data_IF_235377400673
#
_entry.id   IF_235377400673
#
_cell.length_a   1.000
_cell.length_b   1.000
_cell.length_c   1.000
_cell.angle_alpha   90.00
_cell.angle_beta   90.00
_cell.angle_gamma   90.00
#
_symmetry.space_group_name_H-M   'P 1'
#
loop_
_entity.id
_entity.type
_entity.pdbx_description
1 polymer ?
#
# COMPACT_ATOMS: atom_id res chain seq x y z
N UNK A 1 6.25 3.19 35.12
CA UNK A 1 6.57 4.13 36.46
C UNK A 1 6.04 5.19 35.97
N UNK A 2 6.03 5.89 35.26
CA UNK A 2 5.25 7.55 34.85
C UNK A 2 3.80 7.83 35.49
N UNK A 3 3.05 6.20 35.11
CA UNK A 3 1.36 6.48 35.39
C UNK A 3 1.35 6.36 37.53
N UNK A 4 2.16 5.74 38.11
CA UNK A 4 2.44 5.57 39.53
C UNK A 4 3.36 7.02 40.08
N UNK A 5 4.20 7.23 39.08
CA UNK A 5 4.07 8.80 39.24
C UNK A 5 3.43 10.26 39.14
N UNK A 6 2.64 10.06 37.84
CA UNK A 6 1.41 11.08 37.82
C UNK A 6 0.35 10.73 39.15
N UNK A 7 0.09 9.56 39.51
CA UNK A 7 -0.63 9.47 40.69
C UNK A 7 -0.35 9.54 42.02
N UNK A 8 1.46 10.35 41.68
CA UNK A 8 1.77 10.98 42.91
C UNK A 8 2.06 9.48 43.96
N UNK A 9 2.42 8.27 43.53
CA UNK A 9 3.26 7.23 44.17
C UNK A 9 4.36 7.63 44.69
N UNK A 10 4.71 7.48 45.97
CA UNK A 10 6.34 7.95 46.13
C UNK A 10 7.40 6.73 46.14
N UNK A 11 8.41 6.96 45.65
CA UNK A 11 9.71 6.10 45.30
C UNK A 11 10.72 6.08 46.59
N UNK A 12 10.88 5.03 47.14
CA UNK A 12 12.11 4.85 48.10
C UNK A 12 12.97 3.87 47.87
N UNK A 13 14.07 4.76 46.92
CA UNK A 13 15.14 3.39 46.49
C UNK A 13 15.77 2.65 47.68
N UNK A 14 16.58 1.30 47.13
CA UNK A 14 17.59 1.28 48.16
C UNK A 14 17.10 0.55 49.69
N UNK A 15 15.79 -0.03 49.64
CA UNK A 15 15.73 -0.63 51.06
C UNK A 15 15.08 -2.20 50.75
N UNK A 16 15.61 -2.45 51.45
CA UNK A 16 15.29 -3.86 52.20
C UNK A 16 14.71 -4.27 53.03
N UNK A 17 12.87 -4.56 52.60
CA UNK A 17 12.10 -5.37 54.12
C UNK A 17 12.60 -5.87 54.73
N UNK A 18 12.78 -6.04 56.20
CA UNK A 18 13.30 -7.11 57.25
C UNK A 18 11.81 -7.38 57.79
N UNK A 19 10.55 -6.45 58.18
CA UNK A 19 9.63 -6.47 59.23
C UNK A 19 8.34 -6.64 59.38
N UNK A 20 7.15 -6.86 59.29
CA UNK A 20 5.77 -6.31 59.23
C UNK A 20 5.42 -5.94 60.92
N UNK A 21 5.39 -5.25 61.19
CA UNK A 21 4.84 -4.89 62.94
C UNK A 21 2.70 -4.88 62.63
N UNK A 22 2.85 -5.25 64.19
CA UNK A 22 1.42 -5.65 64.26
C UNK A 22 1.20 -4.79 65.14
N UNK A 23 -0.20 -3.70 65.05
CA UNK A 23 -0.60 -2.95 66.47
C UNK A 23 -1.09 -3.96 67.00
N UNK A 24 -1.96 -2.94 68.77
CA UNK A 24 -2.07 -4.28 69.64
C UNK A 24 -3.60 -4.26 69.45
N UNK A 25 -4.15 -3.90 67.68
CA UNK A 25 -5.83 -4.49 67.44
C UNK A 25 -4.88 -5.46 66.19
N UNK A 26 -3.90 -5.95 65.96
CA UNK A 26 -3.35 -7.22 65.06
C UNK A 26 -3.42 -6.37 63.55
N UNK A 27 -3.77 -5.17 63.51
CA UNK A 27 -3.87 -4.72 61.86
C UNK A 27 -1.80 -4.46 62.25
N UNK A 28 -1.58 -4.25 60.81
CA UNK A 28 -0.45 -3.47 60.24
C UNK A 28 -0.30 -2.43 60.56
N UNK A 29 0.55 -1.62 60.87
CA UNK A 29 0.91 -0.20 61.09
C UNK A 29 2.10 0.11 61.05
N UNK A 30 3.21 -0.67 60.80
CA UNK A 30 4.25 -0.45 60.78
C UNK A 30 5.19 -1.24 59.39
N UNK A 31 6.01 -0.79 58.70
CA UNK A 31 7.40 -1.64 57.76
C UNK A 31 8.36 -1.32 58.21
N UNK A 32 9.16 -2.23 58.73
CA UNK A 32 10.40 -1.73 58.93
C UNK A 32 11.53 -2.60 57.63
N UNK A 33 12.62 -1.83 57.33
CA UNK A 33 13.69 -1.94 56.02
C UNK A 33 14.96 -1.67 56.18
N UNK A 34 15.91 -2.21 56.29
CA UNK A 34 17.00 -1.94 55.98
C UNK A 34 17.89 -1.21 54.85
N UNK A 35 18.52 -0.66 54.73
CA UNK A 35 19.21 0.55 53.81
C UNK A 35 20.28 -0.60 53.01
N UNK A 36 20.39 -0.75 51.67
CA UNK A 36 20.92 -1.46 50.59
C UNK A 36 22.17 -0.46 50.20
N UNK A 37 23.46 -0.81 49.53
CA UNK A 37 23.84 -0.19 48.73
C UNK A 37 24.80 -1.38 48.14
N UNK A 38 25.23 -0.83 47.15
CA UNK A 38 26.01 -0.96 46.04
C UNK A 38 27.55 -0.68 46.15
N UNK A 39 28.06 -2.29 46.39
CA UNK A 39 29.71 -2.36 46.36
C UNK A 39 30.33 -1.97 45.05
N UNK A 40 31.75 -1.40 45.17
CA UNK A 40 32.04 -0.76 43.56
C UNK A 40 32.64 -2.31 42.18
N UNK A 41 32.16 -3.21 43.19
CA UNK A 41 32.42 -4.65 42.57
C UNK A 41 31.12 -5.25 41.71
N UNK A 42 29.96 -4.07 41.71
CA UNK A 42 28.51 -4.00 41.47
C UNK A 42 27.63 -5.09 42.38
N UNK A 43 28.70 -6.02 43.60
CA UNK A 43 27.35 -6.92 44.31
C UNK A 43 26.26 -5.75 45.31
N UNK A 44 25.72 -6.00 45.85
CA UNK A 44 24.55 -5.44 46.79
C UNK A 44 24.65 -5.62 48.58
N UNK A 45 25.32 -5.45 49.34
CA UNK A 45 25.09 -5.05 50.47
C UNK A 45 23.69 -4.76 51.14
N UNK A 46 23.96 -4.95 52.47
CA UNK A 46 22.26 -4.41 53.35
C UNK A 46 23.16 -4.19 54.73
N UNK A 47 22.88 -3.00 55.09
CA UNK A 47 22.82 -2.08 56.60
C UNK A 47 22.40 -2.51 57.35
N UNK A 48 22.62 -3.64 58.42
CA UNK A 48 21.83 -3.82 59.32
C UNK A 48 21.79 -2.23 60.70
N UNK A 49 22.65 -1.88 60.80
CA UNK A 49 22.96 -0.37 61.16
C UNK A 49 21.88 0.97 60.86
N UNK A 50 21.68 0.96 59.73
CA UNK A 50 21.05 1.55 58.99
C UNK A 50 19.40 1.19 58.99
N UNK A 51 18.46 1.44 59.83
CA UNK A 51 16.88 1.02 60.28
C UNK A 51 15.99 2.45 59.49
N UNK A 52 14.99 1.96 59.04
CA UNK A 52 14.09 2.83 57.89
C UNK A 52 12.58 1.99 58.36
N UNK A 53 11.48 2.88 59.32
CA UNK A 53 10.42 2.94 59.67
C UNK A 53 9.43 3.30 58.92
N UNK A 54 8.55 3.15 58.20
CA UNK A 54 7.42 3.55 57.05
C UNK A 54 6.09 2.77 58.09
N UNK A 55 5.36 4.34 58.36
CA UNK A 55 3.70 4.15 58.64
C UNK A 55 3.04 3.26 57.73
N UNK A 56 2.65 1.75 57.83
CA UNK A 56 1.47 1.74 56.86
C UNK A 56 0.72 0.91 57.21
N UNK A 57 -0.87 1.00 56.51
CA UNK A 57 -1.63 0.23 57.01
C UNK A 57 -1.73 -1.26 56.25
N UNK A 58 -1.11 -1.19 54.64
CA UNK A 58 -1.27 -2.33 53.70
C UNK A 58 0.50 -2.43 53.47
N UNK A 59 0.31 -3.62 53.46
CA UNK A 59 1.62 -3.83 52.56
C UNK A 59 1.40 -5.03 51.51
N UNK A 60 1.57 -4.71 50.37
CA UNK A 60 1.51 -5.51 48.72
C UNK A 60 3.03 -5.77 48.26
N UNK A 61 3.42 -7.37 48.07
CA UNK A 61 4.55 -7.76 47.58
C UNK A 61 4.15 -7.95 46.41
N UNK A 62 5.06 -7.52 45.58
CA UNK A 62 5.63 -7.92 44.14
C UNK A 62 6.88 -8.09 43.81
N UNK A 63 7.36 -9.10 44.24
CA UNK A 63 8.76 -9.30 43.83
C UNK A 63 8.69 -10.24 42.39
N UNK A 64 7.67 -10.81 41.99
CA UNK A 64 7.51 -11.64 40.70
C UNK A 64 6.47 -12.86 41.12
N UNK A 65 6.92 -13.41 40.08
CA UNK A 65 5.52 -14.93 40.10
C UNK A 65 6.79 -16.17 40.06
N UNK A 66 6.38 -17.30 40.81
CA UNK A 66 7.52 -18.42 40.10
C UNK A 66 6.98 -19.79 40.22
N UNK A 67 7.42 -21.02 39.39
CA UNK A 67 7.02 -21.95 39.54
C UNK A 67 7.21 -23.06 40.56
N UNK A 68 6.55 -23.59 41.45
CA UNK A 68 6.85 -23.89 42.71
C UNK A 68 5.94 -25.07 42.95
N UNK A 69 4.66 -25.16 42.66
CA UNK A 69 3.68 -26.14 43.43
C UNK A 69 4.19 -27.14 42.98
N UNK A 70 4.29 -28.55 43.76
CA UNK A 70 4.40 -29.61 43.66
C UNK A 70 3.85 -30.45 42.58
N UNK A 71 2.35 -30.57 42.72
CA UNK A 71 1.44 -31.24 42.37
C UNK A 71 1.46 -30.41 40.04
N UNK A 72 1.81 -29.48 39.91
CA UNK A 72 2.64 -28.97 39.24
C UNK A 72 3.93 -29.42 38.21
N UNK A 73 4.72 -29.66 39.41
CA UNK A 73 6.16 -30.17 39.13
C UNK A 73 6.43 -31.62 38.94
N UNK A 74 5.02 -32.16 39.50
CA UNK A 74 5.40 -33.53 39.52
C UNK A 74 4.46 -33.94 37.94
N UNK A 75 3.55 -33.17 37.40
CA UNK A 75 2.69 -33.35 36.30
C UNK A 75 3.62 -33.14 35.10
N UNK A 76 5.23 -32.17 35.67
CA UNK A 76 5.93 -31.82 34.67
C UNK A 76 7.00 -32.76 34.39
N UNK A 77 7.03 -34.20 35.25
CA UNK A 77 8.11 -35.22 35.24
C UNK A 77 8.28 -35.52 34.02
N UNK A 78 10.15 -35.29 34.01
CA UNK A 78 10.86 -35.78 32.67
C UNK A 78 11.24 -34.38 31.98
N UNK A 79 10.50 -33.32 31.81
CA UNK A 79 10.82 -31.99 31.18
C UNK A 79 12.23 -31.65 32.29
N UNK A 80 13.44 -31.42 31.52
CA UNK A 80 14.56 -30.65 31.95
C UNK A 80 13.87 -29.16 32.62
N UNK A 81 14.83 -28.91 33.63
CA UNK A 81 14.71 -27.55 34.40
C UNK A 81 15.43 -26.67 34.39
N UNK A 82 15.52 -25.41 33.86
CA UNK A 82 16.84 -24.73 34.17
C UNK A 82 17.56 -24.66 35.83
N UNK A 83 18.85 -24.89 35.87
CA UNK A 83 19.53 -25.38 37.41
C UNK A 83 19.91 -23.99 37.71
N UNK A 84 20.20 -23.15 36.88
CA UNK A 84 20.32 -21.58 37.70
C UNK A 84 19.95 -20.65 37.04
N UNK A 85 20.14 -19.44 37.22
CA UNK A 85 19.68 -17.56 36.54
C UNK A 85 18.63 -17.14 36.92
N UNK A 86 17.62 -16.47 36.24
CA UNK A 86 16.31 -15.52 36.39
C UNK A 86 15.75 -16.86 35.99
N UNK A 87 15.59 -17.88 35.04
CA UNK A 87 15.04 -18.91 34.68
C UNK A 87 14.89 -20.12 35.75
N UNK A 88 15.82 -19.87 36.38
CA UNK A 88 15.80 -21.42 37.68
C UNK A 88 14.52 -21.75 38.04
N UNK A 89 14.42 -23.34 37.67
CA UNK A 89 12.93 -24.04 37.79
C UNK A 89 12.25 -23.45 36.84
N UNK A 90 12.18 -22.98 35.84
CA UNK A 90 11.72 -23.17 34.54
C UNK A 90 12.01 -24.23 33.52
N UNK A 91 11.08 -24.70 32.55
CA UNK A 91 11.33 -25.19 31.78
C UNK A 91 12.78 -24.87 30.73
N UNK A 92 13.01 -25.74 30.38
CA UNK A 92 14.72 -25.35 28.90
C UNK A 92 14.04 -26.30 27.85
N UNK A 93 13.79 -24.90 27.10
CA UNK A 93 13.21 -25.18 25.55
C UNK A 93 14.22 -24.61 24.44
N UNK A 94 14.05 -25.27 23.23
CA UNK A 94 14.80 -24.89 21.97
C UNK A 94 14.08 -23.87 21.50
N UNK A 95 14.63 -22.23 21.94
CA UNK A 95 14.24 -21.15 21.33
C UNK A 95 13.66 -21.13 19.77
N UNK A 96 14.01 -21.89 19.03
CA UNK A 96 13.96 -21.85 17.10
C UNK A 96 12.10 -22.55 16.74
N UNK A 97 12.02 -23.61 18.59
CA UNK A 97 11.23 -24.68 17.82
C UNK A 97 9.97 -24.05 19.31
N UNK A 98 10.65 -23.61 20.56
CA UNK A 98 9.71 -24.03 21.74
C UNK A 98 9.55 -25.40 22.56
N UNK A 99 10.50 -26.04 21.83
CA UNK A 99 10.26 -27.43 22.24
C UNK A 99 11.47 -27.96 23.54
N UNK A 100 10.70 -28.86 24.19
CA UNK A 100 11.65 -29.24 25.53
C UNK A 100 12.72 -30.09 25.42
N UNK A 101 12.95 -31.00 26.34
CA UNK A 101 13.75 -32.18 25.72
C UNK A 101 12.81 -33.10 25.87
N UNK A 102 11.52 -33.27 25.67
CA UNK A 102 10.57 -34.54 25.39
C UNK A 102 10.25 -34.06 24.19
N UNK A 103 10.21 -35.01 23.53
CA UNK A 103 9.66 -34.85 21.89
C UNK A 103 8.47 -34.25 21.48
N UNK A 104 7.49 -34.59 22.39
CA UNK A 104 5.79 -34.28 22.18
C UNK A 104 5.03 -32.81 23.18
N UNK A 105 6.68 -32.12 23.38
CA UNK A 105 6.04 -31.43 24.67
C UNK A 105 6.94 -29.94 24.35
N UNK A 106 5.80 -28.95 24.19
CA UNK A 106 6.69 -27.64 23.84
C UNK A 106 5.91 -26.60 25.16
N UNK A 107 6.85 -25.46 25.51
CA UNK A 107 6.14 -24.79 26.37
C UNK A 107 7.01 -23.29 25.89
N UNK A 108 6.39 -22.29 26.23
CA UNK A 108 6.15 -21.00 25.79
C UNK A 108 5.16 -19.74 26.93
N UNK A 109 5.51 -18.09 26.76
CA UNK A 109 4.71 -17.49 27.65
C UNK A 109 6.13 -17.74 28.72
N UNK A 110 5.47 -16.52 29.77
CA UNK A 110 6.25 -16.82 31.33
C UNK A 110 7.39 -17.89 31.69
N UNK A 111 6.69 -19.29 31.41
CA UNK A 111 7.26 -20.69 31.48
C UNK A 111 8.31 -20.75 31.03
N UNK A 112 8.81 -20.10 29.45
CA UNK A 112 9.56 -20.37 28.96
C UNK A 112 10.94 -19.52 29.36
N UNK A 113 10.63 -18.76 30.48
CA UNK A 113 12.05 -18.03 31.18
C UNK A 113 12.30 -16.62 30.40
N UNK A 114 12.01 -16.81 29.42
CA UNK A 114 12.85 -15.40 28.50
C UNK A 114 11.44 -14.38 27.78
N UNK A 115 10.43 -14.51 27.87
CA UNK A 115 9.46 -13.81 27.66
C UNK A 115 8.62 -13.12 29.08
N UNK A 116 8.60 -11.94 28.81
CA UNK A 116 8.47 -11.00 29.95
C UNK A 116 7.33 -9.79 29.71
N UNK A 117 7.08 -10.79 28.31
CA UNK A 117 5.75 -9.41 27.84
C UNK A 117 4.50 -9.64 26.76
N UNK A 118 3.31 -10.20 26.78
CA UNK A 118 2.37 -10.97 26.67
C UNK A 118 2.70 -10.88 24.47
N UNK A 119 3.14 -9.61 24.23
CA UNK A 119 4.04 -10.39 23.16
C UNK A 119 4.65 -11.37 22.55
N UNK A 120 5.73 -10.99 23.64
CA UNK A 120 6.57 -12.35 23.28
C UNK A 120 6.12 -13.75 23.66
N UNK A 121 5.05 -13.90 24.96
CA UNK A 121 4.68 -14.71 25.08
C UNK A 121 4.00 -15.45 24.08
N UNK A 122 3.08 -14.17 23.20
CA UNK A 122 1.92 -14.98 21.94
C UNK A 122 3.27 -15.39 20.85
N UNK A 123 4.27 -15.01 21.11
CA UNK A 123 4.88 -15.16 19.90
C UNK A 123 5.75 -16.79 20.06
N UNK A 124 6.05 -16.98 21.27
CA UNK A 124 6.40 -18.22 21.79
C UNK A 124 5.25 -19.21 21.23
N UNK A 125 4.26 -18.73 21.62
CA UNK A 125 2.88 -19.65 21.01
C UNK A 125 2.67 -19.80 19.77
N UNK A 126 3.66 -18.96 18.82
CA UNK A 126 3.18 -19.46 17.27
C UNK A 126 4.37 -19.93 16.92
N UNK A 127 5.46 -19.67 17.49
CA UNK A 127 6.63 -20.52 17.35
C UNK A 127 6.41 -21.75 17.74
N UNK A 128 5.80 -22.15 18.72
CA UNK A 128 5.31 -24.04 18.72
C UNK A 128 4.58 -24.21 17.93
N UNK A 129 3.79 -23.31 17.37
CA UNK A 129 2.35 -23.77 16.51
C UNK A 129 2.81 -24.59 15.43
N UNK A 130 3.78 -23.48 14.99
CA UNK A 130 4.84 -24.41 13.74
C UNK A 130 5.76 -25.60 13.87
N UNK A 131 6.09 -25.38 15.33
CA UNK A 131 7.17 -26.84 15.70
C UNK A 131 5.95 -27.88 15.87
N UNK A 132 4.88 -27.62 16.19
CA UNK A 132 4.09 -29.12 17.00
C UNK A 132 3.04 -29.36 15.45
N UNK A 133 3.19 -28.62 14.76
CA UNK A 133 2.92 -28.52 12.94
C UNK A 133 3.48 -29.75 12.34
N UNK A 134 4.76 -29.56 11.91
CA UNK A 134 5.63 -29.76 10.98
C UNK A 134 6.17 -31.34 11.78
N UNK A 135 6.30 -31.39 12.95
CA UNK A 135 6.31 -32.33 14.12
C UNK A 135 5.14 -33.16 13.70
N UNK A 136 3.82 -32.99 13.56
CA UNK A 136 2.33 -34.05 13.51
C UNK A 136 2.69 -34.24 11.73
N UNK A 137 3.25 -33.49 11.27
CA UNK A 137 3.56 -34.26 9.96
C UNK A 137 4.59 -34.67 9.35
N UNK A 138 5.77 -34.84 10.27
CA UNK A 138 6.97 -35.62 9.88
C UNK A 138 7.80 -34.79 8.85
N UNK A 139 7.63 -33.65 8.62
CA UNK A 139 8.59 -32.35 8.08
C UNK A 139 8.79 -31.18 8.79
N UNK A 140 9.95 -31.69 9.71
CA UNK A 140 10.77 -31.05 10.39
C UNK A 140 11.91 -30.39 10.22
N UNK A 141 12.16 -30.88 8.58
CA UNK A 141 13.40 -30.41 7.81
C UNK A 141 12.83 -29.08 6.79
N UNK A 142 11.64 -28.71 6.79
CA UNK A 142 11.32 -27.98 5.82
C UNK A 142 11.49 -26.71 6.51
N UNK A 143 12.62 -25.78 5.69
CA UNK A 143 13.20 -24.29 5.88
C UNK A 143 11.82 -23.39 5.97
N UNK A 144 10.38 -23.64 4.90
CA UNK A 144 9.65 -22.43 4.93
C UNK A 144 8.60 -22.74 5.75
N UNK A 145 8.42 -21.77 7.08
CA UNK A 145 7.37 -21.55 7.61
C UNK A 145 6.16 -20.89 6.96
N UNK A 146 5.28 -21.10 6.96
CA UNK A 146 3.94 -20.81 6.47
C UNK A 146 2.45 -20.84 7.62
N UNK A 147 2.82 -19.79 8.37
CA UNK A 147 1.71 -20.03 9.02
C UNK A 147 0.51 -19.09 8.47
N UNK A 148 -1.06 -19.38 8.67
CA UNK A 148 -1.92 -19.32 8.40
C UNK A 148 -2.41 -17.43 8.41
N UNK A 149 -2.69 -17.05 7.46
CA UNK A 149 -2.89 -15.19 8.13
C UNK A 149 -4.38 -15.16 8.78
N UNK A 150 -4.69 -14.39 9.26
CA UNK A 150 -5.96 -13.97 10.02
C UNK A 150 -7.60 -13.79 8.99
N UNK A 151 -7.96 -14.63 9.21
CA UNK A 151 -9.46 -14.23 7.93
C UNK A 151 -11.03 -14.06 8.27
N UNK A 152 -11.86 -13.40 7.95
CA UNK A 152 -13.13 -13.54 8.21
C UNK A 152 -14.20 -13.43 6.87
N UNK A 153 -15.34 -13.39 7.04
CA UNK A 153 -16.19 -13.35 5.93
C UNK A 153 -16.04 -12.55 5.07
N UNK A 154 -15.06 -11.38 5.49
CA UNK A 154 -15.59 -10.29 4.58
C UNK A 154 -13.98 -10.09 3.59
N UNK A 155 -12.90 -11.40 3.96
CA UNK A 155 -12.21 -11.83 2.41
C UNK A 155 -12.94 -12.46 1.72
N UNK A 156 -14.17 -13.01 1.75
CA UNK A 156 -14.52 -13.72 0.72
C UNK A 156 -15.62 -12.70 -0.19
N UNK A 157 -15.75 -11.90 0.17
CA UNK A 157 -16.66 -10.55 -0.80
C UNK A 157 -15.84 -10.28 -2.19
N UNK A 158 -16.53 -10.64 -3.05
CA UNK A 158 -16.08 -10.78 -4.39
C UNK A 158 -15.95 -8.98 -5.03
N UNK A 159 -15.20 -9.01 -5.46
CA UNK A 159 -14.69 -7.51 -5.92
C UNK A 159 -14.09 -7.44 -7.33
N UNK A 160 -14.73 -8.36 -8.14
CA UNK A 160 -14.16 -8.69 -9.32
C UNK A 160 -15.22 -7.65 -10.35
N UNK A 161 -14.99 -7.24 -11.85
CA UNK A 161 -15.76 -6.61 -12.22
C UNK A 161 -15.71 -6.48 -13.76
N UNK A 162 -16.58 -6.43 -14.75
CA UNK A 162 -16.80 -7.23 -15.66
C UNK A 162 -16.99 -5.77 -16.42
N UNK A 163 -16.08 -5.03 -17.81
CA UNK A 163 -16.12 -4.03 -18.59
C UNK A 163 -15.76 -4.48 -19.72
N UNK A 164 -16.55 -4.14 -20.72
CA UNK A 164 -16.26 -4.37 -22.57
C UNK A 164 -15.75 -5.48 -22.52
N UNK A 165 -16.53 -6.81 -22.15
CA UNK A 165 -15.76 -8.18 -22.08
C UNK A 165 -14.86 -8.80 -21.41
N UNK A 166 -13.67 -8.03 -20.77
CA UNK A 166 -12.86 -7.84 -19.80
C UNK A 166 -13.17 -8.31 -18.45
N UNK A 167 -12.54 -9.33 -18.02
CA UNK A 167 -12.67 -9.59 -16.35
C UNK A 167 -11.87 -8.92 -15.50
N UNK A 168 -11.85 -7.93 -14.50
CA UNK A 168 -10.76 -7.66 -13.55
C UNK A 168 -11.03 -8.51 -12.41
N UNK A 169 -10.03 -9.04 -11.93
CA UNK A 169 -10.24 -9.57 -10.67
C UNK A 169 -10.38 -8.40 -9.45
N UNK A 170 -10.31 -7.40 -9.68
CA UNK A 170 -10.95 -6.39 -8.61
C UNK A 170 -10.71 -5.05 -9.53
N UNK A 171 -11.10 -4.04 -9.35
CA UNK A 171 -11.36 -2.76 -10.04
C UNK A 171 -10.22 -1.82 -9.86
N UNK A 172 -8.90 -2.16 -9.43
CA UNK A 172 -7.62 -1.22 -8.91
C UNK A 172 -7.01 -1.39 -10.24
N UNK A 173 -5.73 -0.56 -10.96
CA UNK A 173 -5.11 -0.83 -11.83
C UNK A 173 -4.26 0.33 -11.48
N UNK A 174 -3.05 0.15 -12.32
CA UNK A 174 -1.84 1.10 -12.42
C UNK A 174 -2.06 1.93 -14.04
N UNK A 175 -2.44 3.34 -13.62
CA UNK A 175 -2.15 4.46 -14.27
C UNK A 175 -1.25 4.49 -15.35
N UNK A 176 -1.44 4.53 -16.82
CA UNK A 176 0.36 4.99 -17.60
C UNK A 176 0.96 6.17 -16.73
N UNK A 177 1.85 5.86 -16.37
CA UNK A 177 2.68 7.04 -15.61
C UNK A 177 3.88 6.04 -14.96
N UNK A 178 4.67 7.09 -14.25
CA UNK A 178 5.76 6.63 -13.54
C UNK A 178 5.56 5.33 -13.07
N UNK A 179 4.44 4.51 -12.16
CA UNK A 179 4.82 3.47 -11.62
C UNK A 179 4.62 2.65 -12.45
N UNK A 180 4.44 2.72 -14.21
CA UNK A 180 4.74 1.75 -15.27
C UNK A 180 5.59 2.18 -16.17
N UNK A 181 6.70 2.49 -15.76
CA UNK A 181 8.02 2.84 -16.51
C UNK A 181 8.57 2.16 -16.95
N UNK A 182 8.43 0.99 -16.23
CA UNK A 182 9.23 -0.82 -17.84
C UNK A 182 8.06 -1.99 -17.12
N UNK A 183 8.14 -2.70 -17.74
CA UNK A 183 7.19 -3.79 -17.67
C UNK A 183 7.49 -4.81 -16.17
N UNK A 184 8.95 -4.91 -15.75
CA UNK A 184 9.26 -5.14 -14.41
C UNK A 184 8.44 -4.82 -13.60
N UNK A 185 8.14 -3.52 -13.27
CA UNK A 185 7.36 -2.83 -12.34
C UNK A 185 6.13 -3.33 -12.81
N UNK A 186 4.94 -3.16 -13.58
CA UNK A 186 4.23 -3.93 -13.97
C UNK A 186 3.91 -5.39 -13.14
N UNK A 187 5.17 -6.28 -13.75
CA UNK A 187 5.06 -7.69 -13.48
C UNK A 187 5.16 -7.74 -11.69
N UNK A 188 6.31 -6.33 -10.79
CA UNK A 188 5.87 -6.67 -9.46
C UNK A 188 4.45 -6.00 -8.81
N UNK A 189 3.61 -5.74 -9.72
CA UNK A 189 2.57 -5.04 -9.32
C UNK A 189 1.15 -6.53 -9.39
N UNK A 190 1.44 -6.89 -10.33
CA UNK A 190 0.63 -7.56 -10.76
C UNK A 190 0.95 -8.82 -9.52
N UNK A 191 2.46 -9.46 -9.37
CA UNK A 191 2.51 -10.45 -7.93
C UNK A 191 1.94 -9.62 -7.04
N UNK A 192 1.85 -8.05 -6.33
CA UNK A 192 1.59 -8.00 -5.50
C UNK A 192 0.01 -7.55 -5.28
N UNK A 193 -1.14 -8.49 -6.50
CA UNK A 193 -2.22 -8.22 -6.22
C UNK A 193 -3.07 -7.66 -7.07
N UNK A 194 -2.03 -6.38 -7.78
CA UNK A 194 -3.15 -5.51 -8.93
C UNK A 194 -3.63 -6.10 -9.67
N UNK A 195 -5.28 -5.84 -9.93
CA UNK A 195 -6.09 -6.17 -11.34
C UNK A 195 -5.87 -5.82 -12.55
N UNK A 196 -4.82 -4.89 -13.04
CA UNK A 196 -4.68 -4.33 -14.68
C UNK A 196 -3.54 -3.55 -13.84
N UNK A 197 -2.89 -3.26 -15.42
CA UNK A 197 -2.18 -2.14 -15.26
C UNK A 197 -2.01 -1.51 -16.75
N UNK A 198 -2.00 -0.42 -17.37
CA UNK A 198 -1.98 0.31 -18.36
C UNK A 198 0.12 0.64 -18.30
N UNK A 199 0.60 0.44 -19.56
CA UNK A 199 1.78 0.43 -20.36
C UNK A 199 1.99 1.95 -20.19
N UNK A 200 3.10 2.79 -19.67
CA UNK A 200 3.52 3.91 -19.92
C UNK A 200 3.41 4.23 -21.44
N UNK A 201 3.01 5.74 -22.00
CA UNK A 201 2.54 5.68 -23.10
C UNK A 201 3.56 5.60 -24.51
N UNK A 202 3.76 4.79 -25.08
CA UNK A 202 5.12 4.82 -26.21
C UNK A 202 4.20 4.92 -27.54
N UNK A 203 5.06 5.61 -28.73
CA UNK A 203 4.63 5.96 -30.01
C UNK A 203 5.80 5.36 -31.01
N UNK A 204 5.32 5.69 -32.33
CA UNK A 204 6.65 4.98 -33.19
C UNK A 204 8.03 5.34 -32.82
N UNK A 205 8.76 4.43 -33.77
CA UNK A 205 10.36 5.19 -33.15
C UNK A 205 10.69 6.55 -33.65
N UNK A 206 10.28 7.15 -34.37
CA UNK A 206 10.48 8.55 -35.34
C UNK A 206 9.64 9.31 -34.61
N UNK A 207 9.13 9.61 -33.04
CA UNK A 207 8.55 10.03 -32.34
C UNK A 207 9.11 9.86 -31.38
N UNK A 208 9.82 8.82 -30.59
CA UNK A 208 11.01 9.04 -29.90
C UNK A 208 11.04 10.15 -28.81
N UNK A 209 10.74 10.24 -27.40
CA UNK A 209 11.13 11.63 -26.57
C UNK A 209 12.33 11.24 -25.91
N UNK A 210 12.73 12.55 -25.08
CA UNK A 210 14.14 12.34 -24.47
C UNK A 210 13.35 13.26 -22.96
N UNK A 211 13.21 12.96 -21.96
CA UNK A 211 12.63 13.49 -20.55
C UNK A 211 13.64 14.37 -20.45
N UNK A 212 13.31 15.45 -19.79
CA UNK A 212 14.25 16.45 -18.93
C UNK A 212 14.37 15.96 -17.39
N UNK A 213 15.14 16.56 -16.55
CA UNK A 213 15.79 16.53 -15.49
C UNK A 213 15.80 18.31 -14.33
N UNK A 214 15.40 18.43 -13.59
CA UNK A 214 14.32 17.63 -12.80
C UNK A 214 13.18 17.87 -13.39
N UNK A 215 11.66 16.71 -13.32
CA UNK A 215 10.75 16.86 -13.92
C UNK A 215 9.41 16.28 -13.23
N UNK A 216 9.58 15.77 -11.67
CA UNK A 216 8.65 15.34 -11.05
C UNK A 216 8.61 15.90 -9.93
N UNK A 217 7.43 16.71 -9.18
CA UNK A 217 8.30 17.10 -7.75
C UNK A 217 6.44 17.10 -7.43
N UNK A 218 6.90 17.75 -5.58
CA UNK A 218 5.85 17.76 -4.77
C UNK A 218 4.32 18.72 -5.33
N UNK A 219 3.15 18.21 -4.86
CA UNK A 219 2.01 19.56 -5.00
C UNK A 219 2.44 20.65 -4.90
N UNK A 220 1.51 21.71 -5.40
CA UNK A 220 1.91 23.28 -4.60
C UNK A 220 1.15 23.21 -3.17
N UNK A 221 0.06 22.10 -3.36
CA UNK A 221 -1.60 22.81 -2.48
C UNK A 221 -1.41 21.84 -1.08
N UNK A 222 -0.36 21.18 -0.65
CA UNK A 222 0.11 20.77 0.56
C UNK A 222 1.05 21.34 2.08
N UNK A 223 1.13 22.82 1.50
CA UNK A 223 2.24 23.98 2.18
C UNK A 223 3.42 23.37 2.36
N UNK A 224 3.92 23.34 3.35
CA UNK A 224 5.53 22.91 3.65
C UNK A 224 5.13 21.55 4.50
N UNK A 225 4.09 20.74 3.88
CA UNK A 225 4.14 18.91 4.69
C UNK A 225 5.14 18.08 3.40
N UNK A 226 6.26 18.08 4.39
CA UNK A 226 7.21 16.73 3.30
C UNK A 226 6.89 15.26 3.44
N UNK A 227 7.34 14.54 3.01
CA UNK A 227 7.21 13.45 3.27
C UNK A 227 6.09 12.41 2.81
N UNK A 228 5.30 11.81 3.98
CA UNK A 228 4.44 11.17 3.24
C UNK A 228 2.78 11.91 3.00
N UNK A 229 1.92 11.52 2.05
CA UNK A 229 0.72 11.93 1.84
C UNK A 229 0.82 13.25 0.91
N UNK A 230 1.37 13.20 0.27
CA UNK A 230 1.55 14.49 -0.69
C UNK A 230 -0.02 15.00 -1.05
N UNK A 231 -0.33 16.03 -1.34
CA UNK A 231 -1.99 16.54 -1.56
C UNK A 231 -1.79 15.87 -3.28
N UNK A 232 -0.63 15.85 -3.80
CA UNK A 232 -0.06 15.40 -5.26
C UNK A 232 1.18 16.07 -5.91
N UNK A 233 1.25 15.82 -7.27
CA UNK A 233 2.63 16.05 -7.66
C UNK A 233 2.50 16.58 -9.08
N UNK A 234 3.41 17.67 -9.32
CA UNK A 234 3.36 18.55 -10.91
C UNK A 234 4.43 17.46 -11.90
N UNK A 235 4.50 17.18 -12.89
CA UNK A 235 5.12 16.57 -13.66
C UNK A 235 5.50 17.12 -15.07
N UNK A 236 6.18 17.41 -15.62
CA UNK A 236 6.63 17.91 -16.72
C UNK A 236 7.65 16.38 -17.46
N UNK A 237 6.68 15.46 -17.11
CA UNK A 237 7.33 14.15 -18.26
C UNK A 237 6.44 13.76 -19.10
N UNK A 238 7.32 13.15 -20.33
CA UNK A 238 6.18 13.19 -21.63
C UNK A 238 6.08 11.52 -21.95
N UNK A 239 5.82 10.92 -22.79
CA UNK A 239 5.70 9.58 -22.91
C UNK A 239 7.03 9.23 -22.22
N UNK A 240 6.96 7.40 -22.67
CA UNK A 240 8.34 6.35 -22.74
C UNK A 240 8.95 6.86 -23.13
N UNK A 241 10.30 6.40 -23.02
CA UNK A 241 11.46 6.66 -23.66
C UNK A 241 11.99 5.81 -24.46
N UNK A 242 11.48 4.68 -23.53
CA UNK A 242 11.12 3.34 -24.50
C UNK A 242 10.49 2.70 -25.41
N UNK A 243 11.24 2.64 -26.48
CA UNK A 243 10.54 1.75 -28.47
C UNK A 243 9.36 1.17 -28.11
N UNK A 244 8.86 1.25 -29.06
CA UNK A 244 7.52 0.96 -29.42
C UNK A 244 7.74 -1.26 -29.19
N UNK A 245 8.97 -1.75 -29.65
CA UNK A 245 9.46 -2.57 -29.39
C UNK A 245 9.31 -3.42 -28.19
N UNK A 246 10.53 -2.04 -27.42
CA UNK A 246 10.16 -2.89 -25.48
C UNK A 246 8.72 -3.08 -25.55
N UNK A 247 7.92 -2.48 -25.56
CA UNK A 247 6.45 -2.57 -25.13
C UNK A 247 5.10 -3.86 -25.21
N UNK A 248 5.92 -4.00 -26.79
CA UNK A 248 5.20 -5.15 -27.82
C UNK A 248 5.92 -6.50 -27.07
N UNK A 249 6.92 -6.46 -27.16
CA UNK A 249 7.60 -7.67 -26.40
C UNK A 249 6.93 -7.77 -24.99
N UNK A 250 7.27 -6.63 -23.93
CA UNK A 250 6.62 -6.70 -22.75
C UNK A 250 5.16 -7.21 -22.68
N UNK A 251 4.55 -6.83 -23.44
CA UNK A 251 2.84 -7.07 -23.48
C UNK A 251 2.57 -9.01 -23.34
N UNK A 252 3.02 -9.31 -24.22
CA UNK A 252 3.60 -10.88 -24.77
C UNK A 252 4.06 -11.61 -23.37
N UNK A 253 5.28 -11.08 -23.02
CA UNK A 253 5.40 -11.66 -21.56
C UNK A 253 5.09 -11.39 -20.35
N UNK A 254 3.73 -10.16 -20.43
CA UNK A 254 3.15 -10.24 -19.29
C UNK A 254 1.99 -10.79 -19.13
N UNK A 255 1.33 -10.79 -20.77
CA UNK A 255 0.25 -11.78 -21.06
C UNK A 255 0.75 -13.39 -20.70
N UNK A 256 1.55 -13.59 -20.98
CA UNK A 256 2.10 -15.53 -21.09
C UNK A 256 2.33 -15.66 -19.89
N UNK A 257 2.75 -14.97 -18.78
CA UNK A 257 2.79 -14.97 -17.28
C UNK A 257 1.94 -14.63 -16.41
N UNK A 258 1.15 -13.74 -16.82
CA UNK A 258 -0.12 -13.28 -15.67
C UNK A 258 -1.43 -13.59 -17.24
N UNK A 259 -1.92 -14.94 -17.12
CA UNK A 259 -2.95 -14.61 -18.29
C UNK A 259 -4.28 -14.02 -17.83
N UNK A 260 -4.71 -14.24 -16.70
CA UNK A 260 -5.87 -13.36 -15.81
C UNK A 260 -5.71 -11.70 -15.69
N UNK A 261 -4.63 -11.49 -15.37
CA UNK A 261 -4.09 -9.87 -15.19
C UNK A 261 -4.68 -9.14 -16.57
N UNK A 262 -5.06 -8.11 -16.86
CA UNK A 262 -5.76 -7.13 -17.74
C UNK A 262 -4.35 -6.18 -18.21
N UNK A 263 -3.86 -6.39 -19.12
CA UNK A 263 -2.93 -5.50 -19.88
C UNK A 263 -3.31 -4.52 -21.06
N UNK A 264 -3.54 -3.21 -20.74
CA UNK A 264 -3.99 -1.66 -21.71
C UNK A 264 -2.53 -1.50 -21.72
N UNK A 265 -2.53 -1.44 -23.76
CA UNK A 265 -1.56 -0.43 -24.38
C UNK A 265 -1.76 0.54 -23.81
N UNK A 266 -1.11 1.75 -23.55
CA UNK A 266 -1.09 2.83 -23.80
C UNK A 266 -0.78 3.62 -25.35
N UNK A 267 -1.21 3.97 -25.91
CA UNK A 267 -0.35 4.61 -27.30
C UNK A 267 -0.95 6.04 -28.05
N UNK A 268 0.34 6.52 -28.61
CA UNK A 268 0.31 8.16 -29.40
C UNK A 268 0.87 8.03 -30.53
N UNK A 269 0.20 8.94 -31.18
CA UNK A 269 0.72 8.98 -32.60
C UNK A 269 0.03 10.67 -32.95
N UNK A 270 0.83 11.36 -33.61
CA UNK A 270 0.47 12.69 -34.53
C UNK A 270 -0.78 12.17 -35.43
N UNK A 271 -1.64 13.45 -35.52
CA UNK A 271 -2.73 13.39 -36.00
C UNK A 271 -2.67 12.93 -37.31
N UNK A 272 -2.63 11.98 -37.74
CA UNK A 272 -2.06 11.31 -38.86
C UNK A 272 -2.92 9.69 -39.28
N UNK A 273 -3.15 9.12 -39.99
CA UNK A 273 -3.71 8.21 -40.25
C UNK A 273 -2.97 7.07 -39.87
N UNK A 274 -1.92 7.30 -41.06
CA UNK A 274 -1.01 5.93 -41.15
C UNK A 274 0.03 5.22 -39.79
N UNK A 275 0.27 6.74 -39.21
CA UNK A 275 0.51 6.54 -37.58
C UNK A 275 -0.11 5.63 -36.51
N UNK A 276 -1.29 6.39 -36.90
CA UNK A 276 -2.26 5.39 -35.93
C UNK A 276 -2.87 4.24 -36.09
N UNK A 277 -2.87 3.87 -37.42
CA UNK A 277 -3.02 2.78 -37.71
C UNK A 277 -1.82 1.51 -38.11
N UNK A 278 -0.59 2.11 -38.26
CA UNK A 278 0.53 1.11 -38.30
C UNK A 278 0.85 0.71 -36.44
N UNK A 279 0.65 1.61 -35.77
CA UNK A 279 1.42 1.76 -34.56
C UNK A 279 -0.01 0.75 -33.77
N UNK A 280 -1.25 0.98 -34.05
CA UNK A 280 -2.40 0.58 -33.55
C UNK A 280 -2.17 -1.17 -34.27
N UNK A 281 -1.79 -1.66 -35.55
CA UNK A 281 -1.91 -3.10 -35.83
C UNK A 281 -0.20 -3.28 -35.36
N UNK A 282 0.54 -3.01 -35.19
CA UNK A 282 2.59 -3.37 -34.40
C UNK A 282 1.59 -3.75 -33.25
N UNK A 283 0.91 -2.77 -32.62
CA UNK A 283 0.56 -2.94 -30.63
C UNK A 283 -0.66 -4.11 -30.59
N UNK A 284 -1.64 -4.45 -31.34
CA UNK A 284 -2.67 -5.60 -31.25
C UNK A 284 -2.05 -6.67 -31.65
N UNK A 285 -0.77 -7.03 -32.29
CA UNK A 285 -0.10 -8.05 -32.51
C UNK A 285 0.90 -9.09 -31.26
N UNK A 286 0.77 -7.45 -29.71
CA UNK A 286 1.27 -8.19 -28.56
C UNK A 286 0.11 -8.69 -27.88
N UNK A 287 -1.02 -8.48 -28.59
CA UNK A 287 -2.22 -9.00 -27.76
C UNK A 287 -2.42 -8.60 -26.18
N UNK A 288 -2.71 -7.51 -26.34
CA UNK A 288 -3.13 -6.78 -25.13
C UNK A 288 -4.75 -6.73 -24.86
N UNK A 289 -5.24 -6.96 -23.94
CA UNK A 289 -6.38 -6.61 -23.61
C UNK A 289 -7.05 -5.81 -24.06
N UNK A 290 -6.60 -4.28 -24.06
CA UNK A 290 -7.34 -3.07 -24.67
C UNK A 290 -6.19 -2.04 -25.55
N UNK A 291 -6.66 -1.35 -25.58
CA UNK A 291 -5.88 -0.04 -26.16
C UNK A 291 -6.34 0.98 -25.49
N UNK A 292 -5.52 2.19 -24.69
CA UNK A 292 -5.77 3.24 -24.19
C UNK A 292 -4.99 4.25 -25.23
N UNK A 293 -6.11 5.52 -25.69
CA UNK A 293 -5.30 5.93 -26.44
C UNK A 293 -5.42 7.42 -25.89
N UNK A 294 -3.70 7.95 -25.47
CA UNK A 294 -3.22 8.79 -24.58
C UNK A 294 -3.32 10.35 -25.33
N UNK A 295 -4.61 11.07 -25.75
CA UNK A 295 -4.82 12.02 -26.49
C UNK A 295 -4.98 13.44 -25.27
N UNK A 296 -4.03 13.20 -24.23
CA UNK A 296 -4.24 14.30 -23.10
C UNK A 296 -3.48 14.95 -22.25
N UNK A 297 -1.82 14.36 -22.95
CA UNK A 297 -0.48 14.22 -22.25
C UNK A 297 -0.63 16.57 -22.58
N UNK A 298 -0.24 16.69 -21.96
CA UNK A 298 -0.33 18.64 -21.78
C UNK A 298 0.70 19.28 -21.84
N UNK A 299 1.46 18.61 -22.12
CA UNK A 299 3.29 19.08 -21.71
C UNK A 299 4.31 18.83 -22.80
N UNK A 300 5.01 19.95 -24.19
CA UNK A 300 5.80 19.34 -25.19
C UNK A 300 5.32 18.16 -26.13
N UNK A 301 3.85 17.66 -26.09
CA UNK A 301 3.33 17.12 -26.99
C UNK A 301 2.30 17.98 -27.94
N UNK A 302 1.42 18.91 -27.28
CA UNK A 302 0.98 19.74 -28.23
C UNK A 302 1.48 20.98 -29.22
N UNK A 303 2.81 21.15 -28.55
CA UNK A 303 3.94 22.13 -30.13
C UNK A 303 4.06 20.98 -31.18
N UNK A 304 4.28 19.76 -30.77
CA UNK A 304 4.23 18.89 -32.20
C UNK A 304 2.61 18.27 -32.40
N UNK A 305 1.95 19.01 -32.25
CA UNK A 305 -0.05 18.88 -32.72
C UNK A 305 -0.31 16.94 -32.63
N UNK A 306 0.53 17.34 -30.86
CA UNK A 306 -0.41 15.79 -30.38
C UNK A 306 -0.74 15.70 -29.12
N UNK A 307 -1.17 15.01 -28.26
CA UNK A 307 -1.79 15.25 -26.75
C UNK A 307 -3.23 16.16 -26.74
N UNK A 308 -2.82 16.93 -26.01
CA UNK A 308 -3.83 18.12 -25.64
C UNK A 308 -4.20 18.71 -27.12
N UNK A 309 -3.33 18.66 -27.78
CA UNK A 309 -3.89 19.57 -29.07
C UNK A 309 -4.91 18.86 -30.06
N UNK A 310 -5.00 17.40 -29.65
CA UNK A 310 -5.64 16.90 -30.46
C UNK A 310 -7.06 16.48 -29.56
N UNK A 311 -6.47 16.34 -28.22
CA UNK A 311 -7.58 15.58 -27.38
C UNK A 311 -9.02 16.87 -26.55
N UNK A 312 -8.43 18.15 -27.04
CA UNK A 312 -9.36 19.43 -27.30
C UNK A 312 -10.05 19.74 -27.64
N UNK A 313 -10.17 19.01 -28.87
CA UNK A 313 -10.83 19.16 -30.51
C UNK A 313 -11.91 17.66 -30.68
N UNK A 314 -13.27 18.14 -30.47
CA UNK A 314 -14.04 16.97 -30.85
C UNK A 314 -14.01 15.96 -32.30
N UNK A 315 -13.48 16.56 -33.11
CA UNK A 315 -13.28 16.24 -34.31
C UNK A 315 -12.39 15.22 -34.25
N UNK A 316 -11.41 15.69 -33.96
CA UNK A 316 -10.05 15.07 -34.12
C UNK A 316 -10.13 13.97 -33.29
N UNK A 317 -10.60 13.88 -32.32
CA UNK A 317 -10.90 13.00 -31.65
C UNK A 317 -11.21 11.38 -31.97
N UNK A 318 -12.91 12.06 -32.33
CA UNK A 318 -13.65 11.05 -33.06
C UNK A 318 -13.09 10.20 -34.51
N UNK A 319 -12.35 11.61 -35.20
CA UNK A 319 -11.56 10.51 -36.52
C UNK A 319 -10.32 9.49 -35.87
N UNK A 320 -9.72 10.15 -34.90
CA UNK A 320 -8.45 9.04 -34.36
C UNK A 320 -8.86 8.24 -33.93
N UNK A 321 -9.98 7.85 -33.08
CA UNK A 321 -10.87 6.78 -32.29
C UNK A 321 -11.05 6.14 -33.52
N UNK A 322 -11.62 6.52 -34.96
CA UNK A 322 -12.63 5.76 -35.99
C UNK A 322 -11.32 5.07 -36.94
N UNK A 323 -9.84 5.89 -37.01
CA UNK A 323 -8.86 5.31 -37.51
C UNK A 323 -7.85 3.96 -36.45
N UNK A 324 -8.37 3.95 -35.45
CA UNK A 324 -7.39 3.33 -33.98
C UNK A 324 -8.30 2.16 -34.22
N UNK A 325 -9.84 2.04 -34.03
CA UNK A 325 -10.88 1.15 -33.96
C UNK A 325 -11.27 -0.08 -35.61
N UNK A 326 -11.06 0.73 -36.41
CA UNK A 326 -10.42 -0.01 -37.69
C UNK A 326 -9.53 -0.67 -37.75
N UNK A 327 -8.73 0.01 -37.15
CA UNK A 327 -7.48 -1.25 -37.71
C UNK A 327 -7.32 -2.44 -36.12
N UNK A 328 -7.99 -1.61 -35.22
CA UNK A 328 -7.27 -2.90 -34.07
C UNK A 328 -8.74 -3.97 -34.31
N UNK A 329 -9.58 -3.59 -34.67
CA UNK A 329 -10.88 -4.96 -35.28
C UNK A 329 -11.61 -4.63 -34.45
N UNK A 330 -13.14 -5.60 -34.54
CA UNK A 330 -13.99 -5.03 -33.39
C UNK A 330 -13.58 -5.52 -32.30
N UNK A 331 -12.85 -7.08 -32.09
CA UNK A 331 -12.90 -7.50 -30.84
C UNK A 331 -12.07 -6.88 -29.87
N UNK A 332 -11.08 -5.45 -30.28
CA UNK A 332 -10.13 -4.97 -29.64
C UNK A 332 -10.75 -3.81 -28.58
N UNK A 333 -11.04 -4.12 -27.87
CA UNK A 333 -11.89 -2.80 -26.85
C UNK A 333 -10.78 -1.63 -26.86
N UNK A 334 -11.16 0.11 -26.94
CA UNK A 334 -10.33 1.21 -27.17
C UNK A 334 -11.24 1.97 -26.42
N UNK A 335 -10.04 2.54 -25.44
CA UNK A 335 -10.39 3.69 -24.46
C UNK A 335 -9.70 4.76 -25.25
N UNK A 336 -10.35 6.03 -25.23
CA UNK A 336 -10.27 7.34 -25.63
C UNK A 336 -9.41 7.65 -23.80
N UNK A 337 -8.47 8.51 -23.75
CA UNK A 337 -8.15 9.12 -22.28
C UNK A 337 -7.91 10.66 -22.58
N UNK A 338 -9.35 11.23 -21.70
CA UNK A 338 -9.52 13.03 -21.87
C UNK A 338 -8.81 13.57 -20.79
N UNK A 339 -8.48 14.76 -21.74
CA UNK A 339 -7.82 15.94 -20.61
C UNK A 339 -9.15 16.24 -19.67
N UNK A 340 -8.89 16.86 -18.79
CA UNK A 340 -9.62 17.63 -17.89
C UNK A 340 -9.60 19.20 -18.69
N UNK A 341 -8.31 19.68 -19.18
CA UNK A 341 -8.22 21.02 -19.70
C UNK A 341 -9.60 21.25 -20.90
N UNK A 342 -10.41 21.15 -20.56
CA UNK A 342 -11.32 21.49 -21.80
C UNK A 342 -12.56 22.48 -20.70
N UNK A 343 -13.27 23.02 -21.97
CA UNK A 343 -14.65 23.71 -21.40
C UNK A 343 -15.93 22.65 -21.11
N UNK A 344 -16.04 21.56 -22.23
CA UNK A 344 -16.76 20.62 -21.76
C UNK A 344 -16.62 19.20 -22.41
N UNK A 345 -16.20 18.10 -20.90
CA UNK A 345 -15.61 16.93 -21.33
C UNK A 345 -16.76 16.00 -22.19
N UNK A 346 -18.09 16.53 -21.90
CA UNK A 346 -18.84 15.18 -22.28
C UNK A 346 -18.93 15.51 -23.45
N UNK A 347 -18.69 16.65 -24.22
CA UNK A 347 -18.47 16.95 -25.67
C UNK A 347 -17.39 16.07 -26.40
N UNK A 348 -16.43 16.18 -25.70
CA UNK A 348 -15.37 14.83 -25.96
C UNK A 348 -15.75 13.26 -25.81
N UNK A 349 -16.03 12.96 -24.80
CA UNK A 349 -16.66 11.57 -24.71
C UNK A 349 -17.46 11.29 -25.60
N UNK A 350 -18.47 12.18 -26.21
CA UNK A 350 -19.48 11.87 -27.46
C UNK A 350 -18.62 11.58 -28.50
N UNK A 351 -17.76 12.57 -29.11
CA UNK A 351 -16.75 12.48 -30.22
C UNK A 351 -15.92 11.12 -29.83
N UNK A 352 -15.14 10.75 -28.88
CA UNK A 352 -15.01 9.48 -28.81
C UNK A 352 -15.82 7.98 -28.96
N UNK A 353 -16.89 8.18 -28.53
CA UNK A 353 -18.06 7.04 -28.63
C UNK A 353 -18.59 7.31 -30.36
N UNK A 354 -18.70 8.36 -31.11
CA UNK A 354 -18.90 8.24 -32.01
C UNK A 354 -17.79 7.83 -33.07
N UNK A 355 -16.94 7.96 -33.07
CA UNK A 355 -15.94 7.45 -33.44
C UNK A 355 -15.15 5.95 -33.22
N UNK A 356 -16.28 5.13 -32.18
CA UNK A 356 -16.59 3.60 -32.47
C UNK A 356 -15.31 3.78 -30.76
N UNK A 357 -15.11 4.59 -29.96
CA UNK A 357 -14.15 4.05 -28.70
C UNK A 357 -15.24 3.14 -27.83
N UNK A 358 -14.85 1.76 -27.23
CA UNK A 358 -16.00 1.21 -26.32
C UNK A 358 -15.69 2.01 -24.92
N UNK A 359 -14.79 2.95 -24.88
CA UNK A 359 -15.10 3.90 -23.31
C UNK A 359 -14.44 4.47 -23.41
N UNK A 360 -14.03 5.59 -22.48
CA UNK A 360 -13.07 6.65 -21.98
C UNK A 360 -12.74 6.23 -20.68
N UNK A 361 -11.34 6.57 -20.83
CA UNK A 361 -10.74 7.05 -19.59
C UNK A 361 -10.35 8.43 -18.93
N UNK A 362 -10.81 8.78 -17.77
CA UNK A 362 -11.18 10.04 -17.13
C UNK A 362 -10.93 10.44 -15.90
N UNK A 363 -9.76 11.45 -15.73
CA UNK A 363 -9.24 12.39 -16.40
C UNK A 363 -7.56 11.87 -16.10
N UNK A 364 -6.88 12.89 -17.11
CA UNK A 364 -5.41 12.93 -17.38
C UNK A 364 -5.19 14.07 -16.72
N UNK A 365 -3.91 13.76 -16.05
CA UNK A 365 -3.61 15.70 -15.45
C UNK A 365 -3.97 16.87 -15.67
N UNK A 366 -4.46 17.72 -14.65
CA UNK A 366 -4.77 19.26 -15.11
C UNK A 366 -3.49 20.30 -15.18
N UNK A 367 -3.45 20.88 -15.92
CA UNK A 367 -2.45 21.49 -16.67
C UNK A 367 -2.86 22.92 -15.59
N UNK A 368 -1.30 23.06 -14.78
CA UNK A 368 -0.99 24.14 -14.14
C UNK A 368 0.47 24.34 -13.77
N UNK A 369 1.07 25.46 -13.15
CA UNK A 369 2.54 26.24 -12.77
C UNK A 369 2.38 25.73 -11.26
N UNK A 370 3.21 25.59 -11.32
CA UNK A 370 3.52 25.11 -9.54
C UNK A 370 4.19 26.25 -8.52
N UNK A 371 5.04 26.41 -8.35
CA UNK A 371 5.60 27.91 -7.74
C UNK A 371 7.07 28.11 -8.27
N UNK A 372 6.90 29.80 -7.86
CA UNK A 372 7.87 30.86 -8.07
C UNK A 372 9.12 30.53 -6.74
N UNK A 373 10.18 30.29 -6.69
CA UNK A 373 11.10 30.44 -5.46
C UNK A 373 10.82 32.08 -5.10
N UNK A 374 11.27 32.47 -4.04
CA UNK A 374 11.33 34.40 -3.64
C UNK A 374 12.16 35.13 -4.70
N UNK A 375 13.14 34.68 -5.56
CA UNK A 375 14.09 35.01 -6.61
C UNK A 375 13.29 34.62 -7.98
N UNK A 376 12.13 34.49 -7.97
CA UNK A 376 11.48 34.12 -9.23
C UNK A 376 11.68 33.13 -9.95
N UNK A 377 12.58 32.23 -9.68
CA UNK A 377 12.99 30.62 -10.07
C UNK A 377 12.02 29.87 -10.11
N UNK A 378 11.41 29.05 -11.16
CA UNK A 378 10.59 28.13 -10.95
C UNK A 378 11.10 26.93 -10.32
N UNK A 379 9.61 26.18 -9.54
CA UNK A 379 10.63 24.78 -9.70
C UNK A 379 9.26 23.52 -10.10
N UNK A 380 9.51 23.05 -10.75
CA UNK A 380 11.01 22.29 -11.25
C UNK A 380 11.52 23.53 -12.27
N UNK A 381 13.05 23.51 -12.12
CA UNK A 381 13.59 24.46 -12.75
C UNK A 381 15.00 23.27 -13.79
N UNK A 382 14.92 23.76 -15.40
CA UNK A 382 15.73 22.81 -15.89
C UNK A 382 17.07 23.31 -16.48
N UNK A 383 18.05 22.90 -16.33
CA UNK A 383 19.16 23.66 -17.47
C UNK A 383 20.01 25.11 -16.68
N UNK A 384 21.04 25.87 -17.16
CA UNK A 384 21.28 26.79 -16.48
C UNK A 384 20.42 28.02 -16.46
N UNK A 385 19.57 27.94 -17.44
CA UNK A 385 19.03 29.38 -17.35
C UNK A 385 17.86 29.22 -16.52
N UNK A 386 17.30 27.47 -15.72
CA UNK A 386 15.82 27.68 -14.99
C UNK A 386 14.78 27.42 -15.54
N UNK A 387 14.90 27.37 -16.65
CA UNK A 387 13.49 27.43 -17.44
C UNK A 387 12.65 26.41 -17.01
N UNK A 388 11.35 26.70 -17.15
CA UNK A 388 10.21 25.29 -16.67
C UNK A 388 9.26 25.46 -17.56
N UNK A 389 8.06 24.73 -17.93
CA UNK A 389 6.97 24.83 -18.67
C UNK A 389 5.87 24.25 -17.80
N UNK A 390 4.53 24.72 -18.28
CA UNK A 390 3.12 24.25 -17.74
C UNK A 390 3.65 22.64 -17.44
N UNK A 391 3.28 22.07 -16.63
CA UNK A 391 3.16 21.14 -15.92
C UNK A 391 1.77 20.24 -15.49
N UNK A 392 1.28 19.11 -15.14
CA UNK A 392 0.35 17.82 -15.20
C UNK A 392 0.31 17.96 -13.75
N UNK A 393 -0.57 18.29 -12.68
CA UNK A 393 -1.05 18.37 -11.81
C UNK A 393 -1.90 17.15 -11.41
N UNK A 394 -1.13 16.24 -10.50
CA UNK A 394 -1.89 14.74 -10.24
C UNK A 394 -2.62 14.78 -9.08
N UNK A 395 -3.23 13.66 -8.45
CA UNK A 395 -3.64 13.21 -6.81
C UNK A 395 -4.47 13.87 -6.38
N UNK A 396 -4.29 13.87 -4.89
CA UNK A 396 -5.97 14.10 -4.30
C UNK A 396 -6.52 15.43 -5.13
N UNK A 397 -5.31 16.80 -4.50
CA UNK A 397 -5.99 17.39 -5.65
C UNK A 397 -6.51 17.86 -6.74
N UNK A 398 -6.88 16.79 -7.40
CA UNK A 398 -7.38 16.95 -8.61
C UNK A 398 -8.42 15.95 -8.49
N UNK A 399 -8.90 15.14 -7.49
CA UNK A 399 -9.87 14.35 -6.74
C UNK A 399 -11.38 14.86 -7.30
N UNK A 400 -11.62 16.44 -6.92
CA UNK A 400 -12.79 16.77 -7.41
C UNK A 400 -13.05 16.95 -8.72
N UNK A 401 -12.06 17.66 -9.54
CA UNK A 401 -12.35 18.06 -11.07
C UNK A 401 -12.46 16.22 -11.56
N UNK A 402 -11.32 15.51 -10.98
CA UNK A 402 -11.96 13.87 -11.99
C UNK A 402 -13.48 12.93 -11.54
N UNK A 403 -13.90 13.51 -10.52
CA UNK A 403 -14.82 13.02 -9.96
C UNK A 403 -15.94 13.73 -10.42
N UNK A 404 -15.70 15.17 -10.75
CA UNK A 404 -17.30 15.87 -11.48
C UNK A 404 -16.63 15.33 -12.82
N UNK A 405 -15.92 15.13 -13.50
CA UNK A 405 -16.24 14.69 -14.88
C UNK A 405 -16.22 13.16 -15.20
N UNK A 406 -16.28 12.21 -14.24
CA UNK A 406 -16.73 11.12 -14.10
C UNK A 406 -17.99 10.96 -14.60
N UNK A 407 -18.56 11.69 -12.92
CA UNK A 407 -20.18 11.74 -12.90
C UNK A 407 -21.09 12.54 -13.84
N UNK A 408 -20.57 13.40 -14.28
CA UNK A 408 -20.94 14.54 -16.14
C UNK A 408 -20.84 13.48 -16.86
N UNK A 409 -19.62 13.04 -17.02
CA UNK A 409 -20.36 11.43 -18.36
C UNK A 409 -20.90 10.65 -18.44
N UNK A 410 -21.00 10.04 -17.33
CA UNK A 410 -21.85 8.93 -16.77
C UNK A 410 -23.17 9.52 -16.92
N UNK A 411 -23.61 10.48 -16.57
CA UNK A 411 -25.10 11.03 -16.53
C UNK A 411 -25.43 11.29 -17.43
N UNK A 412 -24.38 11.74 -18.57
CA UNK A 412 -24.83 12.03 -20.15
C UNK A 412 -24.94 11.40 -21.31
N UNK A 413 -24.19 10.06 -20.98
CA UNK A 413 -23.80 9.00 -21.67
C UNK A 413 -23.84 7.67 -20.42
N UNK A 414 -25.16 7.47 -20.37
CA UNK A 414 -25.95 6.23 -19.66
C UNK A 414 -25.25 4.95 -20.52
N UNK A 415 -24.27 3.98 -19.49
CA UNK A 415 -23.60 2.82 -20.27
C UNK A 415 -22.30 2.81 -20.67
N UNK A 416 -22.07 3.88 -21.29
CA UNK A 416 -20.53 3.95 -21.70
C UNK A 416 -19.32 3.99 -20.71
N UNK A 417 -18.71 2.81 -20.87
CA UNK A 417 -17.84 2.57 -19.73
C UNK A 417 -16.64 3.78 -19.86
N UNK A 418 -16.39 3.58 -18.24
CA UNK A 418 -15.36 4.66 -17.87
C UNK A 418 -14.50 3.75 -17.05
N UNK A 419 -13.27 4.53 -17.03
CA UNK A 419 -12.17 4.05 -16.33
C UNK A 419 -11.91 5.31 -15.63
N UNK A 420 -11.43 5.12 -14.61
CA UNK A 420 -11.73 6.31 -13.52
C UNK A 420 -10.13 6.91 -13.25
N UNK A 421 -9.35 8.29 -13.26
CA UNK A 421 -8.42 8.01 -13.32
C UNK A 421 -7.92 9.71 -11.93
N UNK A 422 -7.27 9.91 -11.08
CA UNK A 422 -7.49 11.30 -10.37
C UNK A 422 -7.58 11.52 -9.10
N UNK A 423 -6.53 11.44 -8.27
CA UNK A 423 -6.64 11.12 -6.87
C UNK A 423 -7.36 9.74 -6.04
N UNK A 424 -7.18 8.50 -6.51
CA UNK A 424 -7.71 7.46 -5.59
C UNK A 424 -6.46 7.37 -5.29
N UNK A 425 -6.45 7.21 -4.04
CA UNK A 425 -5.74 6.88 -2.80
C UNK A 425 -6.36 6.16 -1.75
N UNK A 426 -7.26 5.50 -2.13
CA UNK A 426 -8.17 4.33 -1.09
C UNK A 426 -8.93 3.44 -1.24
N UNK A 427 -9.49 2.48 -0.76
CA UNK A 427 -10.76 2.17 -1.52
C UNK A 427 -12.45 2.87 -1.07
N UNK A 428 -12.27 3.82 0.42
CA UNK A 428 -13.23 4.79 -0.10
C UNK A 428 -13.07 5.49 -1.20
N UNK A 429 -12.57 6.20 -1.15
CA UNK A 429 -12.16 7.11 -2.90
C UNK A 429 -12.39 6.40 -3.84
N UNK A 430 -11.61 5.23 -4.02
CA UNK A 430 -12.51 3.88 -5.31
C UNK A 430 -13.58 3.66 -5.02
N UNK A 431 -14.40 3.43 -4.30
CA UNK A 431 -16.17 3.38 -4.09
C UNK A 431 -16.57 5.00 -4.21
N UNK A 432 -16.14 6.32 -4.20
CA UNK A 432 -16.78 7.16 -4.55
C UNK A 432 -17.12 7.43 -6.19
N UNK A 433 -15.87 6.61 -7.28
CA UNK A 433 -15.69 6.67 -8.44
C UNK A 433 -16.58 5.44 -8.89
N UNK A 434 -16.46 4.81 -8.30
CA UNK A 434 -17.57 3.57 -8.95
C UNK A 434 -18.80 4.12 -8.53
N UNK A 435 -19.34 4.51 -7.44
CA UNK A 435 -20.54 5.18 -7.35
C UNK A 435 -21.17 6.47 -8.24
N UNK A 436 -20.04 7.04 -8.52
CA UNK A 436 -19.85 8.14 -9.84
C UNK A 436 -20.02 7.71 -11.23
N UNK A 437 -19.90 6.50 -11.28
CA UNK A 437 -20.25 5.55 -12.64
C UNK A 437 -19.05 4.91 -13.00
N UNK A 438 -17.85 5.12 -12.78
CA UNK A 438 -16.50 4.09 -13.55
C UNK A 438 -16.74 2.48 -13.02
N UNK A 439 -16.46 2.03 -13.82
CA UNK A 439 -16.51 0.59 -13.75
C UNK A 439 -14.95 0.42 -13.02
N UNK A 440 -14.08 0.65 -13.40
CA UNK A 440 -12.44 0.80 -13.24
C UNK A 440 -12.02 1.89 -12.78
N UNK A 441 -10.77 1.40 -12.02
CA UNK A 441 -10.22 2.47 -11.10
C UNK A 441 -8.55 2.55 -11.29
N UNK A 442 -7.99 3.51 -12.30
CA UNK A 442 -6.13 3.58 -12.35
C UNK A 442 -5.75 4.64 -11.28
N UNK A 443 -4.86 4.41 -10.61
CA UNK A 443 -4.03 4.72 -9.39
C UNK A 443 -2.42 4.90 -10.05
N UNK A 444 -1.82 6.42 -9.91
CA UNK A 444 -0.54 6.72 -9.61
C UNK A 444 -0.34 7.23 -8.65
N UNK A 445 -0.40 8.20 -8.11
CA UNK A 445 0.15 9.24 -7.30
C UNK A 445 -0.28 8.69 -5.61
N UNK A 446 -0.98 7.59 -5.63
CA UNK A 446 -1.00 7.10 -4.33
C UNK A 446 0.47 6.09 -4.21
N UNK A 447 0.44 5.56 -5.40
CA UNK A 447 1.95 4.73 -5.54
C UNK A 447 3.30 5.17 -5.48
N UNK A 448 3.34 6.40 -6.08
CA UNK A 448 4.25 7.59 -6.02
C UNK A 448 4.71 7.83 -4.46
N UNK A 449 3.67 8.31 -3.64
CA UNK A 449 3.64 8.69 -2.35
C UNK A 449 3.98 7.31 -1.14
N UNK A 450 3.90 6.17 -2.01
CA UNK A 450 4.07 4.84 -0.94
C UNK A 450 4.80 3.64 -2.31
N UNK A 451 4.10 2.64 -2.50
CA UNK A 451 4.67 1.74 -3.31
C UNK A 451 3.78 0.54 -3.33
N UNK A 452 3.60 -0.56 -4.28
CA UNK A 452 2.36 -1.34 -4.89
C UNK A 452 1.83 -1.84 -3.52
N UNK A 453 2.16 -2.31 -2.78
CA UNK A 453 1.35 -3.04 -1.51
C UNK A 453 -0.49 -2.25 -1.03
N UNK A 454 0.02 -0.96 -1.49
CA UNK A 454 -1.06 -0.14 -1.13
C UNK A 454 -2.45 -1.25 -1.67
N UNK A 455 -2.15 -1.75 -2.65
CA UNK A 455 -3.52 -2.83 -3.36
C UNK A 455 -4.02 -3.87 -2.49
N UNK A 456 -3.28 -4.22 -1.53
CA UNK A 456 -3.93 -4.67 -0.10
C UNK A 456 -4.95 -3.88 0.27
N UNK A 457 -4.39 -3.04 0.88
CA UNK A 457 -5.41 -1.80 1.63
C UNK A 457 -6.60 -1.85 0.82
N UNK A 458 -6.24 -1.29 -0.39
CA UNK A 458 -7.48 -0.60 -1.56
C UNK A 458 -8.70 -1.98 -1.73
N UNK A 459 -8.23 -3.28 -1.74
CA UNK A 459 -8.72 -4.43 -1.56
C UNK A 459 -9.56 -4.55 -0.77
N UNK A 460 -8.56 -4.92 0.63
CA UNK A 460 -9.87 -5.17 1.39
C UNK A 460 -10.56 -4.26 2.47
N UNK A 461 -9.83 -2.97 2.14
CA UNK A 461 -10.98 -1.70 2.59
C UNK A 461 -12.06 -2.05 1.11
N UNK A 462 -11.94 -1.91 0.44
CA UNK A 462 -13.18 -2.48 -0.68
C UNK A 462 -14.08 -3.50 -0.45
N UNK A 463 -13.38 -4.59 0.23
CA UNK A 463 -14.32 -5.37 0.42
C UNK A 463 -15.03 -5.55 1.54
N UNK A 464 -14.33 -4.91 2.91
CA UNK A 464 -15.17 -4.42 3.80
C UNK A 464 -16.29 -3.67 3.56
N UNK A 465 -15.67 -2.34 3.13
CA UNK A 465 -16.78 -1.14 2.64
C UNK A 465 -18.35 -2.06 2.27
N UNK A 466 -18.20 -3.17 1.12
CA UNK A 466 -19.11 -3.93 0.75
C UNK A 466 -19.64 -4.58 1.29
N UNK A 467 -18.81 -5.34 1.77
CA UNK A 467 -19.61 -6.23 3.35
C UNK A 467 -20.54 -5.17 4.30
N UNK A 468 -20.17 -4.32 4.58
CA UNK A 468 -20.78 -3.37 5.46
C UNK A 468 -21.76 -2.70 5.04
N UNK A 469 -21.91 -2.25 3.98
CA UNK A 469 -23.00 -2.19 3.16
C UNK A 469 -24.17 -3.31 3.03
N UNK A 470 -23.88 -4.71 3.39
CA UNK A 470 -24.55 -5.12 2.58
C UNK A 470 -24.62 -5.76 1.22
N UNK A 471 -23.38 -5.53 0.37
CA UNK A 471 -23.12 -5.71 -1.36
C UNK A 471 -22.89 -6.49 -1.18
N UNK A 472 -22.56 -7.80 -1.03
CA UNK A 472 -21.19 -8.97 -0.79
C UNK A 472 -21.64 -9.44 -1.95
N UNK A 473 -22.74 -9.58 -2.61
CA UNK A 473 -23.25 -10.02 -3.89
C UNK A 473 -23.29 -9.65 -4.98
N UNK A 474 -23.66 -8.67 -5.27
CA UNK A 474 -23.89 -7.98 -6.38
C UNK A 474 -22.90 -6.78 -6.91
#
# INVERSE_FOLDING_TARGET
>A
MDLAWQEKCEFFPNLAPQRVKLGSDGKICEMEFIRREQNDDGSWYSDADQVIRIKTDYVITAYGSELNEPGVLKAMEGVELAPSGFSKGLPVVDLKSMRTNQEDVWCGGDLSGFAHTSVEATNDGKTAAWSIHSTLLGDEESHVTCLPRFTTPIDLVDVSVEMCGMRFENPFGLASAPPTTSSAMIRRAFEAGWGFAVTKTFGLDKELVTNVSPRIVRGPTGGHMYGPDQSGFCNIELISEKTAAYWIQSIKELKRDFPTKMVIASIMAKFDEQDWTQLTELTVKAKPDALELNLSCPHGMGERGMGLACGQDPALVRQICKWVKRAAGPNMPVFAKLTPNVSEIVEIAKAAREGGADGVTVINTVSGFMHLDSDSTPWPSVGKEKRTTYGGLSGNLIRPMALRAVSHIANKLPGFPILATGGIDSAEAGLQFLQAGASVLQVCSAIQNQDFTIIEDMVTGLKAGLYLDGREGG
#
